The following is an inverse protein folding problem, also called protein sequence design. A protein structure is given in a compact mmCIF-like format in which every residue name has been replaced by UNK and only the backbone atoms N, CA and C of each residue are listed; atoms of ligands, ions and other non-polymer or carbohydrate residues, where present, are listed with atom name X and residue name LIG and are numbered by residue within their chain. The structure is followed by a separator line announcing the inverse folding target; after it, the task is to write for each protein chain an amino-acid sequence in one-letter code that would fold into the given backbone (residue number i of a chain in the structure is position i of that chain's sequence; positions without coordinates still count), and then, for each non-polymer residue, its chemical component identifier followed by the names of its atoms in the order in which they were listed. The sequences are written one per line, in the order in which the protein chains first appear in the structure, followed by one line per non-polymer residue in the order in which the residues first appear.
data_IF_566290740720
#
_entry.id   IF_566290740720
#
_cell.length_a   1.000
_cell.length_b   1.000
_cell.length_c   1.000
_cell.angle_alpha   90.00
_cell.angle_beta   90.00
_cell.angle_gamma   90.00
#
_symmetry.space_group_name_H-M   'P 1'
#
loop_
_entity.id
_entity.type
_entity.pdbx_description
1 polymer ?
#
# COMPACT_ATOMS: atom_id res chain seq x y z
N UNK A 1 -36.51 3.82 20.11
CA UNK A 1 -37.17 4.99 19.39
C UNK A 1 -36.03 5.35 18.74
N UNK A 2 -36.08 4.93 17.03
CA UNK A 2 -35.97 5.43 16.12
C UNK A 2 -35.39 6.76 16.11
N UNK A 3 -34.43 7.61 15.11
CA UNK A 3 -34.52 7.36 14.05
C UNK A 3 -32.83 7.93 13.20
N UNK A 4 -32.73 7.60 12.12
CA UNK A 4 -31.80 8.18 11.13
C UNK A 4 -30.34 8.61 11.41
N UNK A 5 -29.74 7.87 10.47
CA UNK A 5 -28.76 8.65 9.21
C UNK A 5 -28.55 7.55 8.55
N UNK A 6 -29.64 7.30 7.59
CA UNK A 6 -29.40 6.70 6.37
C UNK A 6 -28.15 7.85 5.50
N UNK A 7 -27.31 7.31 4.84
CA UNK A 7 -27.50 7.62 3.15
C UNK A 7 -27.83 6.40 2.88
N UNK A 8 -28.37 6.30 2.07
CA UNK A 8 -29.07 5.24 1.14
C UNK A 8 -27.88 6.15 -0.18
N UNK A 9 -27.67 5.25 -1.11
CA UNK A 9 -27.43 3.93 -1.72
C UNK A 9 -26.57 3.80 -2.63
N UNK A 10 -25.43 2.58 -2.31
CA UNK A 10 -25.33 1.57 -3.31
C UNK A 10 -24.72 0.50 -2.63
N UNK A 11 -25.62 -0.57 -3.16
CA UNK A 11 -25.64 -1.81 -2.15
C UNK A 11 -24.13 -2.42 -3.26
N UNK A 12 -23.01 -2.22 -3.84
CA UNK A 12 -22.17 -2.70 -5.03
C UNK A 12 -21.31 -2.65 -3.93
N UNK A 13 -20.64 -4.16 -3.78
CA UNK A 13 -19.52 -3.96 -3.61
C UNK A 13 -19.09 -3.59 -4.84
N UNK A 14 -17.52 -3.00 -4.67
CA UNK A 14 -16.60 -2.38 -5.33
C UNK A 14 -15.69 -3.29 -6.05
N UNK A 15 -16.12 -3.87 -7.50
CA UNK A 15 -14.92 -5.34 -7.54
C UNK A 15 -14.20 -4.24 -8.79
N UNK A 16 -12.69 -4.31 -8.44
CA UNK A 16 -11.45 -3.99 -8.90
C UNK A 16 -11.31 -5.44 -10.10
N UNK A 17 -11.45 -5.12 -11.55
CA UNK A 17 -10.77 -6.16 -12.13
C UNK A 17 -9.45 -5.92 -12.56
N UNK A 18 -8.61 -7.16 -11.95
CA UNK A 18 -6.84 -7.32 -12.83
C UNK A 18 -7.73 -8.10 -13.81
N UNK A 19 -6.89 -7.53 -14.93
CA UNK A 19 -7.00 -8.45 -16.04
C UNK A 19 -4.85 -9.25 -16.17
N UNK A 20 -4.76 -10.23 -16.30
CA UNK A 20 -3.60 -11.13 -16.40
C UNK A 20 -3.73 -12.20 -17.91
N UNK A 21 -2.71 -12.20 -18.41
CA UNK A 21 -3.13 -12.93 -19.55
C UNK A 21 -1.99 -13.41 -19.56
N UNK A 22 -2.36 -14.98 -20.09
CA UNK A 22 -1.40 -15.97 -19.98
C UNK A 22 -1.48 -15.79 -22.17
N UNK A 23 -0.10 -15.86 -22.83
CA UNK A 23 0.20 -15.34 -23.88
C UNK A 23 -0.19 -16.61 -24.78
N UNK A 24 0.12 -18.08 -24.29
CA UNK A 24 -0.53 -19.24 -24.69
C UNK A 24 -0.69 -20.30 -23.43
N UNK A 25 -1.06 -21.33 -24.50
CA UNK A 25 -1.87 -22.44 -23.60
C UNK A 25 -1.17 -23.56 -22.91
N UNK A 26 0.26 -23.18 -23.25
CA UNK A 26 1.23 -24.12 -23.24
C UNK A 26 2.11 -24.32 -21.94
N UNK A 27 2.67 -26.14 -21.64
CA UNK A 27 2.68 -25.94 -20.15
C UNK A 27 2.16 -25.54 -19.02
N UNK A 28 0.49 -25.50 -19.10
CA UNK A 28 -0.15 -26.14 -17.80
C UNK A 28 0.03 -26.97 -16.67
N UNK A 29 0.65 -26.50 -15.23
CA UNK A 29 1.04 -27.19 -14.64
C UNK A 29 -0.50 -27.50 -13.83
N UNK A 30 0.29 -29.28 -14.01
CA UNK A 30 -1.26 -30.15 -13.49
C UNK A 30 -0.81 -30.16 -11.78
N UNK A 31 -1.83 -29.76 -11.25
CA UNK A 31 -1.53 -29.76 -9.37
C UNK A 31 -2.89 -31.16 -9.22
N UNK A 32 -2.47 -32.54 -8.88
CA UNK A 32 -3.78 -33.03 -8.39
C UNK A 32 -4.71 -32.40 -6.98
N UNK A 33 -5.92 -33.17 -6.64
CA UNK A 33 -6.32 -32.73 -5.82
C UNK A 33 -5.38 -33.64 -4.54
N UNK A 34 -5.92 -33.05 -3.55
CA UNK A 34 -5.50 -34.02 -2.62
C UNK A 34 -6.51 -34.84 -2.13
N UNK A 35 -6.34 -35.95 -1.44
CA UNK A 35 -7.30 -37.11 -1.01
C UNK A 35 -8.46 -36.30 -0.26
N UNK A 36 -9.41 -37.13 -0.61
CA UNK A 36 -10.84 -37.00 0.19
C UNK A 36 -11.30 -35.55 -0.48
N UNK A 37 -11.21 -35.30 -1.79
CA UNK A 37 -11.86 -34.15 -2.71
C UNK A 37 -12.08 -34.54 -4.25
N UNK A 38 -12.83 -34.14 -4.73
CA UNK A 38 -13.28 -34.74 -6.34
C UNK A 38 -13.53 -32.83 -6.92
N UNK A 39 -13.93 -33.08 -7.96
CA UNK A 39 -14.33 -31.89 -8.70
C UNK A 39 -15.89 -33.10 -9.62
N UNK A 40 -16.94 -31.64 -9.70
CA UNK A 40 -17.88 -32.07 -10.30
C UNK A 40 -18.19 -31.10 -11.41
N UNK A 41 -19.13 -31.54 -12.40
CA UNK A 41 -19.40 -30.69 -13.59
C UNK A 41 -20.85 -30.02 -13.13
N UNK A 42 -20.57 -29.05 -13.29
CA UNK A 42 -22.29 -28.17 -13.46
C UNK A 42 -23.40 -29.12 -14.31
N UNK A 43 -24.72 -29.70 -13.94
CA UNK A 43 -25.61 -30.19 -14.50
C UNK A 43 -26.35 -29.27 -14.86
N UNK A 44 -26.44 -28.17 -14.93
CA UNK A 44 -27.60 -26.85 -15.23
C UNK A 44 -29.18 -27.04 -15.06
N UNK A 45 -29.00 -27.63 -13.86
CA UNK A 45 -30.55 -27.88 -13.28
C UNK A 45 -31.07 -26.87 -11.90
N UNK A 46 -32.10 -26.54 -11.61
CA UNK A 46 -32.23 -25.16 -10.67
C UNK A 46 -31.12 -25.18 -9.07
N UNK A 47 -30.94 -27.41 -8.95
CA UNK A 47 -30.19 -27.19 -7.35
C UNK A 47 -29.06 -26.75 -7.99
N UNK A 48 -28.16 -26.66 -8.90
CA UNK A 48 -27.30 -26.70 -9.12
C UNK A 48 -26.17 -25.13 -9.22
N UNK A 49 -27.38 -24.46 -9.86
CA UNK A 49 -27.16 -23.04 -9.36
C UNK A 49 -27.33 -22.67 -8.14
N UNK A 50 -28.44 -23.53 -7.11
CA UNK A 50 -28.63 -22.88 -5.91
C UNK A 50 -27.60 -23.31 -5.14
N UNK A 51 -27.03 -24.18 -5.02
CA UNK A 51 -25.40 -24.69 -5.10
C UNK A 51 -24.36 -23.47 -5.13
N UNK A 52 -24.48 -23.29 -6.09
CA UNK A 52 -23.61 -22.37 -6.71
C UNK A 52 -23.51 -21.00 -6.01
N UNK A 53 -24.95 -20.72 -5.58
CA UNK A 53 -25.27 -19.43 -4.79
C UNK A 53 -24.74 -19.25 -3.23
N UNK A 54 -25.14 -20.61 -2.56
CA UNK A 54 -24.92 -21.17 -1.36
C UNK A 54 -23.59 -21.36 -1.20
N UNK A 55 -22.47 -21.76 -1.95
CA UNK A 55 -21.06 -21.45 -2.39
C UNK A 55 -20.57 -20.09 -2.15
N UNK A 56 -20.79 -19.30 -2.91
CA UNK A 56 -20.42 -17.54 -3.56
C UNK A 56 -20.77 -17.32 -2.09
N UNK A 57 -22.02 -17.27 -1.45
CA UNK A 57 -22.38 -16.61 -0.56
C UNK A 57 -21.69 -17.13 0.39
N UNK A 58 -21.40 -18.32 1.02
CA UNK A 58 -20.52 -19.03 2.00
C UNK A 58 -19.29 -18.74 1.83
N UNK A 59 -18.67 -18.15 0.62
CA UNK A 59 -17.44 -18.03 0.48
C UNK A 59 -17.01 -16.36 0.87
N UNK A 60 -18.18 -15.83 1.01
CA UNK A 60 -18.28 -14.51 1.54
C UNK A 60 -18.33 -13.21 0.23
N UNK A 61 -18.60 -14.28 -0.59
CA UNK A 61 -18.61 -13.08 -2.10
C UNK A 61 -20.10 -12.16 -2.14
N UNK A 62 -21.08 -12.50 -1.42
CA UNK A 62 -22.30 -11.94 -1.47
C UNK A 62 -23.15 -12.16 0.19
N UNK A 63 -23.26 -10.91 -0.05
CA UNK A 63 -24.63 -10.67 1.25
C UNK A 63 -25.47 -11.64 1.65
N UNK A 64 -26.17 -12.18 0.41
CA UNK A 64 -27.47 -13.10 0.20
C UNK A 64 -27.43 -14.17 -0.91
N UNK A 65 -28.12 -14.91 -0.81
CA UNK A 65 -28.85 -16.15 -1.62
C UNK A 65 -29.26 -15.38 -3.17
N UNK A 66 -30.17 -14.69 -2.75
CA UNK A 66 -30.62 -13.68 -3.83
C UNK A 66 -29.57 -12.92 -4.45
N UNK A 67 -28.95 -12.35 -4.14
CA UNK A 67 -27.99 -11.43 -4.92
C UNK A 67 -26.66 -12.46 -5.43
N UNK A 68 -26.53 -13.53 -4.72
CA UNK A 68 -25.60 -14.55 -5.80
C UNK A 68 -26.44 -15.11 -6.84
N UNK A 69 -27.61 -15.60 -6.78
CA UNK A 69 -28.27 -15.64 -8.00
C UNK A 69 -28.59 -14.77 -9.46
N UNK A 70 -28.79 -13.73 -8.37
CA UNK A 70 -28.95 -11.94 -9.35
C UNK A 70 -27.68 -11.89 -10.27
N UNK A 71 -26.43 -12.21 -9.56
CA UNK A 71 -25.39 -12.17 -9.86
C UNK A 71 -24.91 -13.05 -10.73
N UNK A 72 -25.26 -14.58 -10.10
CA UNK A 72 -25.11 -15.70 -11.27
C UNK A 72 -25.56 -15.38 -13.02
N UNK A 73 -27.17 -14.86 -12.63
CA UNK A 73 -28.10 -14.33 -14.10
C UNK A 73 -26.81 -13.43 -14.75
N UNK A 74 -26.80 -12.53 -13.95
CA UNK A 74 -26.36 -11.41 -15.04
C UNK A 74 -24.57 -11.69 -15.67
N UNK A 75 -23.92 -12.35 -14.82
CA UNK A 75 -22.64 -13.06 -15.12
C UNK A 75 -22.27 -14.05 -16.23
N UNK A 76 -23.37 -15.43 -15.98
CA UNK A 76 -22.88 -16.53 -16.39
C UNK A 76 -23.96 -16.80 -17.46
N UNK A 77 -25.24 -15.76 -17.77
CA UNK A 77 -26.38 -16.52 -18.58
C UNK A 77 -26.07 -14.95 -19.94
N UNK A 78 -24.70 -14.45 -19.91
CA UNK A 78 -24.67 -13.54 -20.80
C UNK A 78 -24.12 -14.26 -22.38
N UNK A 79 -25.08 -13.66 -23.20
CA UNK A 79 -25.46 -14.65 -24.79
C UNK A 79 -23.73 -14.81 -25.33
N UNK A 80 -22.62 -13.78 -24.69
CA UNK A 80 -21.30 -13.96 -25.80
C UNK A 80 -20.59 -15.44 -25.57
N UNK A 81 -20.86 -16.41 -24.43
CA UNK A 81 -20.36 -17.52 -24.45
C UNK A 81 -20.43 -18.38 -25.55
N UNK A 82 -19.38 -18.91 -25.78
CA UNK A 82 -19.84 -20.39 -26.71
C UNK A 82 -20.01 -21.75 -26.26
N UNK A 83 -19.60 -22.01 -24.89
CA UNK A 83 -20.05 -22.70 -24.05
C UNK A 83 -21.09 -23.18 -22.95
N UNK A 84 -21.83 -24.36 -22.96
CA UNK A 84 -23.12 -24.41 -22.05
C UNK A 84 -22.32 -24.45 -20.90
N UNK A 85 -23.27 -24.00 -18.97
CA UNK A 85 -22.82 -24.04 -18.21
C UNK A 85 -22.08 -25.23 -17.89
N UNK A 86 -22.42 -26.88 -18.05
CA UNK A 86 -22.26 -27.92 -17.39
C UNK A 86 -20.90 -27.87 -18.85
N UNK A 87 -20.24 -27.14 -19.44
CA UNK A 87 -19.18 -27.62 -19.70
C UNK A 87 -18.00 -26.64 -19.24
N UNK A 88 -18.65 -25.23 -18.41
CA UNK A 88 -17.46 -24.34 -17.64
C UNK A 88 -17.88 -24.63 -16.12
N UNK A 89 -18.56 -24.54 -15.50
CA UNK A 89 -18.76 -24.49 -14.32
C UNK A 89 -18.13 -25.98 -13.62
N UNK A 90 -17.11 -25.62 -12.90
CA UNK A 90 -16.85 -27.20 -11.59
C UNK A 90 -17.23 -26.66 -10.51
N UNK A 91 -17.45 -27.39 -9.56
CA UNK A 91 -17.83 -27.77 -8.38
C UNK A 91 -16.87 -28.47 -7.46
N UNK A 92 -15.96 -28.16 -6.65
CA UNK A 92 -15.18 -28.70 -5.66
C UNK A 92 -15.88 -29.33 -4.63
N UNK A 93 -15.91 -30.73 -4.29
CA UNK A 93 -16.70 -31.82 -3.80
C UNK A 93 -15.30 -32.11 -2.61
N UNK A 94 -16.35 -32.27 -0.61
CA UNK A 94 -15.12 -32.58 -0.14
C UNK A 94 -15.64 -34.47 0.04
N UNK A 95 -15.12 -35.12 0.84
CA UNK A 95 -15.16 -36.58 1.19
C UNK A 95 -16.67 -37.08 1.58
N UNK A 96 -17.00 -36.01 2.52
CA UNK A 96 -18.54 -36.65 3.00
C UNK A 96 -19.89 -35.53 1.59
N UNK A 97 -19.26 -35.35 0.70
CA UNK A 97 -20.47 -35.16 -0.82
C UNK A 97 -20.91 -33.31 -0.53
N UNK A 98 -20.23 -32.69 0.18
CA UNK A 98 -20.15 -31.25 0.59
C UNK A 98 -19.65 -30.64 -0.85
N UNK A 99 -20.38 -29.51 -1.27
CA UNK A 99 -20.16 -28.66 -2.00
C UNK A 99 -19.35 -27.55 -1.18
N UNK A 100 -18.03 -27.02 -1.20
CA UNK A 100 -17.62 -26.52 -0.81
C UNK A 100 -16.29 -25.36 -1.40
N UNK A 101 -16.27 -25.42 -2.84
CA UNK A 101 -15.77 -24.03 -3.79
C UNK A 101 -16.51 -24.38 -4.91
N UNK A 102 -16.36 -23.48 -6.12
CA UNK A 102 -16.82 -22.95 -7.40
C UNK A 102 -15.56 -22.74 -8.52
N UNK A 103 -15.22 -23.04 -9.91
CA UNK A 103 -14.76 -22.26 -10.55
C UNK A 103 -15.36 -22.61 -11.50
N UNK A 104 -15.04 -21.32 -12.53
CA UNK A 104 -15.64 -21.45 -13.85
C UNK A 104 -14.89 -21.12 -15.18
N UNK A 105 -14.97 -21.40 -16.21
CA UNK A 105 -14.09 -21.47 -17.44
C UNK A 105 -15.27 -20.60 -18.37
N UNK A 106 -14.46 -19.38 -19.03
CA UNK A 106 -15.31 -18.03 -20.06
C UNK A 106 -14.49 -18.62 -21.38
N UNK A 107 -15.44 -19.18 -22.29
CA UNK A 107 -14.75 -18.93 -24.01
C UNK A 107 -15.59 -18.09 -24.43
N UNK A 108 -14.92 -17.70 -25.42
CA UNK A 108 -15.58 -16.05 -25.99
C UNK A 108 -14.87 -15.98 -27.74
N UNK A 109 -15.56 -15.71 -28.52
CA UNK A 109 -15.16 -15.42 -29.56
C UNK A 109 -15.44 -13.69 -29.64
N UNK A 110 -14.13 -13.01 -30.22
CA UNK A 110 -14.26 -11.75 -30.71
C UNK A 110 -13.59 -11.27 -31.67
N UNK A 111 -14.12 -10.72 -33.20
CA UNK A 111 -13.72 -10.45 -33.93
C UNK A 111 -12.93 -11.59 -34.57
N UNK A 112 -13.39 -13.05 -34.54
CA UNK A 112 -13.28 -14.29 -34.91
C UNK A 112 -12.09 -14.65 -34.60
N UNK A 113 -11.65 -14.51 -33.37
CA UNK A 113 -10.57 -15.22 -32.73
C UNK A 113 -11.05 -15.73 -31.44
N UNK A 114 -10.46 -17.03 -31.20
CA UNK A 114 -11.71 -17.47 -30.20
C UNK A 114 -10.07 -17.35 -28.82
N UNK A 115 -10.98 -17.00 -27.74
CA UNK A 115 -10.76 -16.66 -26.73
C UNK A 115 -11.09 -17.17 -25.09
N UNK A 116 -10.03 -17.40 -24.18
CA UNK A 116 -10.55 -18.01 -22.96
C UNK A 116 -10.58 -16.94 -21.63
N UNK A 117 -10.86 -17.64 -20.47
CA UNK A 117 -11.14 -17.16 -19.07
C UNK A 117 -11.06 -17.46 -18.39
N UNK A 118 -10.53 -17.10 -16.85
CA UNK A 118 -10.54 -17.90 -15.88
C UNK A 118 -12.23 -17.07 -15.31
N UNK A 119 -13.11 -17.17 -15.21
CA UNK A 119 -14.23 -16.44 -14.94
C UNK A 119 -14.58 -16.07 -13.45
N UNK A 120 -14.17 -17.35 -12.76
CA UNK A 120 -14.58 -17.19 -11.08
C UNK A 120 -13.84 -18.54 -10.57
N UNK A 121 -13.46 -18.35 -9.20
CA UNK A 121 -12.51 -19.25 -8.17
C UNK A 121 -13.06 -19.02 -7.29
N UNK A 122 -14.38 -19.80 -6.48
CA UNK A 122 -14.26 -19.16 -5.09
C UNK A 122 -14.37 -20.94 -3.79
N UNK A 123 -13.54 -20.64 -2.59
CA UNK A 123 -13.71 -21.64 -2.25
C UNK A 123 -13.95 -20.98 -0.31
N UNK A 124 -15.06 -21.86 0.47
CA UNK A 124 -15.35 -21.53 1.39
C UNK A 124 -14.31 -21.20 2.60
N UNK A 125 -14.55 -20.43 3.31
CA UNK A 125 -13.25 -19.83 4.39
C UNK A 125 -12.47 -20.99 4.95
N UNK A 126 -13.39 -22.13 5.30
CA UNK A 126 -13.07 -23.09 6.36
C UNK A 126 -12.50 -24.56 5.43
N UNK A 127 -12.15 -24.24 4.37
CA UNK A 127 -11.41 -25.27 3.43
C UNK A 127 -10.37 -24.24 2.62
N UNK A 128 -9.79 -23.55 2.88
CA UNK A 128 -8.98 -22.68 2.29
C UNK A 128 -7.49 -22.86 3.25
N UNK A 129 -6.23 -22.92 2.64
CA UNK A 129 -5.00 -22.69 3.16
C UNK A 129 -5.03 -24.87 2.72
N UNK A 130 -5.92 -25.43 2.58
CA UNK A 130 -5.58 -26.87 2.19
C UNK A 130 -5.60 -27.41 0.68
N UNK A 131 -4.10 -26.53 0.04
CA UNK A 131 -3.83 -26.70 -1.13
C UNK A 131 -4.87 -26.93 -2.29
N UNK A 132 -6.16 -26.83 -2.26
CA UNK A 132 -7.37 -27.13 -3.06
C UNK A 132 -7.34 -25.53 -4.35
N UNK A 133 -6.82 -24.33 -4.44
CA UNK A 133 -6.78 -23.87 -5.31
C UNK A 133 -6.53 -24.00 -6.42
N UNK A 134 -5.03 -24.34 -6.31
CA UNK A 134 -4.01 -24.75 -7.15
C UNK A 134 -4.59 -25.95 -8.40
N UNK A 135 -4.88 -27.08 -7.94
CA UNK A 135 -6.07 -27.99 -8.49
C UNK A 135 -6.84 -27.30 -9.72
N UNK A 136 -8.02 -26.35 -9.06
CA UNK A 136 -9.11 -26.13 -9.24
C UNK A 136 -8.76 -24.92 -10.55
N UNK A 137 -7.70 -23.80 -10.27
CA UNK A 137 -7.46 -22.98 -11.17
C UNK A 137 -6.79 -23.73 -12.09
N UNK A 138 -5.78 -24.67 -12.19
CA UNK A 138 -5.52 -25.98 -13.45
C UNK A 138 -6.01 -26.24 -14.47
N UNK A 139 -7.28 -27.07 -13.35
CA UNK A 139 -8.65 -27.65 -14.25
C UNK A 139 -9.15 -26.80 -15.10
N UNK A 140 -9.30 -26.03 -14.65
CA UNK A 140 -10.08 -24.21 -15.42
C UNK A 140 -9.19 -24.35 -16.50
N UNK A 141 -7.83 -24.00 -16.40
CA UNK A 141 -7.24 -22.98 -17.59
C UNK A 141 -7.02 -24.47 -18.53
N UNK A 142 -6.82 -25.89 -18.44
CA UNK A 142 -6.81 -27.04 -18.91
C UNK A 142 -7.82 -27.08 -20.10
N UNK A 143 -9.06 -26.90 -19.21
CA UNK A 143 -10.10 -26.82 -19.91
C UNK A 143 -10.31 -25.62 -21.21
N UNK A 144 -9.66 -24.44 -20.61
CA UNK A 144 -9.61 -23.19 -21.44
C UNK A 144 -9.14 -23.92 -22.69
N UNK A 145 -7.28 -24.26 -22.28
CA UNK A 145 -6.73 -25.25 -23.46
C UNK A 145 -7.23 -25.54 -24.72
N UNK A 146 -8.17 -26.87 -23.79
CA UNK A 146 -9.12 -27.36 -25.08
C UNK A 146 -9.89 -26.21 -25.94
N UNK A 147 -9.60 -24.68 -26.13
CA UNK A 147 -10.80 -24.20 -26.84
C UNK A 147 -10.13 -22.89 -27.53
N UNK A 148 -9.11 -22.32 -26.36
CA UNK A 148 -8.45 -21.51 -26.96
C UNK A 148 -6.56 -21.36 -26.65
N UNK A 149 -6.01 -20.72 -27.65
CA UNK A 149 -4.70 -20.78 -27.30
C UNK A 149 -4.27 -19.38 -26.27
N UNK A 150 -5.14 -18.47 -26.11
CA UNK A 150 -4.77 -17.40 -25.01
C UNK A 150 -6.04 -17.71 -23.86
N UNK A 151 -5.29 -17.47 -22.70
CA UNK A 151 -6.22 -16.87 -21.72
C UNK A 151 -6.11 -15.51 -20.70
N UNK A 152 -7.73 -15.14 -20.85
CA UNK A 152 -7.26 -13.73 -19.78
C UNK A 152 -8.14 -14.59 -18.27
N UNK A 153 -6.99 -13.96 -17.50
CA UNK A 153 -7.63 -14.44 -15.73
C UNK A 153 -7.96 -12.89 -15.57
N UNK A 154 -9.37 -12.73 -15.64
CA UNK A 154 -10.40 -11.51 -14.68
C UNK A 154 -9.88 -12.18 -13.49
N UNK A 155 -9.29 -11.30 -12.54
CA UNK A 155 -9.70 -11.54 -10.98
C UNK A 155 -10.40 -10.34 -10.92
N UNK A 156 -11.93 -10.45 -10.25
CA UNK A 156 -12.75 -9.58 -9.67
C UNK A 156 -12.15 -9.85 -7.96
N UNK A 157 -11.46 -8.66 -7.59
CA UNK A 157 -11.59 -8.65 -6.35
C UNK A 157 -11.80 -7.13 -6.11
N UNK A 158 -12.30 -7.53 -4.50
CA UNK A 158 -12.47 -6.16 -3.73
C UNK A 158 -11.60 -5.94 -2.92
N UNK A 159 -9.92 -6.46 -3.22
CA UNK A 159 -9.21 -6.27 -2.00
C UNK A 159 -7.64 -5.64 -3.72
N UNK A 160 -7.61 -4.25 -3.21
CA UNK A 160 -6.47 -3.08 -3.54
C UNK A 160 -5.10 -4.16 -3.40
N UNK A 161 -5.48 -4.89 -2.62
CA UNK A 161 -3.79 -5.68 -1.97
C UNK A 161 -3.62 -6.78 -2.83
N UNK A 162 -4.68 -7.71 -3.62
CA UNK A 162 -4.71 -8.49 -4.95
C UNK A 162 -4.22 -7.62 -6.19
N UNK A 163 -4.56 -6.70 -6.58
CA UNK A 163 -3.99 -6.01 -7.21
C UNK A 163 -2.46 -5.66 -7.46
N UNK A 164 -2.13 -5.09 -6.38
CA UNK A 164 -0.74 -4.96 -6.29
C UNK A 164 0.32 -5.85 -5.76
N UNK A 165 -0.24 -7.43 -6.17
CA UNK A 165 1.06 -7.95 -5.42
C UNK A 165 1.93 -8.69 -6.16
N UNK A 166 1.34 -7.99 -7.60
CA UNK A 166 2.68 -8.77 -8.44
C UNK A 166 3.46 -7.88 -9.49
N UNK A 167 3.70 -6.54 -9.08
CA UNK A 167 4.44 -5.77 -9.83
C UNK A 167 5.90 -5.47 -8.73
N UNK A 168 7.02 -6.55 -9.69
CA UNK A 168 8.55 -6.73 -8.94
C UNK A 168 9.15 -5.45 -9.69
N UNK A 169 9.99 -4.76 -8.42
CA UNK A 169 10.91 -4.16 -8.71
C UNK A 169 12.57 -4.13 -8.88
N UNK A 170 13.01 -5.60 -9.35
CA UNK A 170 13.82 -6.05 -9.26
C UNK A 170 15.11 -5.01 -9.68
N UNK A 171 16.04 -4.94 -9.44
CA UNK A 171 17.30 -3.89 -9.87
C UNK A 171 17.34 -2.33 -9.43
N UNK A 172 15.90 -1.89 -8.52
CA UNK A 172 16.12 -0.95 -7.99
C UNK A 172 16.46 -0.23 -6.69
N UNK A 173 17.06 0.54 -6.61
CA UNK A 173 17.73 0.63 -4.75
C UNK A 173 16.93 1.51 -4.71
N UNK A 174 15.94 1.10 -3.15
CA UNK A 174 15.40 2.30 -2.45
C UNK A 174 15.78 2.57 -1.20
N UNK A 175 15.39 3.58 -1.10
CA UNK A 175 16.41 4.35 0.36
C UNK A 175 15.31 4.85 1.19
N UNK A 176 14.94 3.91 2.61
CA UNK A 176 14.18 4.61 3.59
C UNK A 176 14.78 4.34 4.60
N UNK A 177 14.05 6.05 5.68
CA UNK A 177 14.76 6.83 6.55
C UNK A 177 13.41 6.00 7.48
N UNK A 178 13.76 5.73 8.63
CA UNK A 178 13.01 5.23 10.00
C UNK A 178 12.66 3.56 9.42
N UNK A 179 13.09 2.85 8.60
CA UNK A 179 12.50 1.32 8.03
C UNK A 179 13.02 0.35 9.04
N UNK A 180 13.81 0.38 9.99
CA UNK A 180 13.27 -0.11 10.87
C UNK A 180 12.28 -0.84 11.98
N UNK A 181 11.37 -0.08 11.94
CA UNK A 181 10.08 0.16 12.91
C UNK A 181 8.96 0.39 12.23
N UNK A 182 7.97 0.20 12.62
CA UNK A 182 6.27 0.77 12.06
C UNK A 182 5.83 0.51 10.77
N UNK A 183 5.49 1.61 10.10
CA UNK A 183 4.97 1.59 8.60
C UNK A 183 6.21 1.34 7.78
N UNK A 184 7.47 1.92 7.78
CA UNK A 184 8.75 2.27 7.34
C UNK A 184 9.02 0.63 7.15
N UNK A 185 9.12 -0.33 8.07
CA UNK A 185 9.73 -1.80 8.40
C UNK A 185 8.48 -2.35 7.43
N UNK A 186 7.90 -2.12 7.54
CA UNK A 186 6.28 -2.74 6.62
C UNK A 186 6.66 -2.34 5.35
N UNK A 187 6.96 -1.30 4.79
CA UNK A 187 7.38 -1.13 3.66
C UNK A 187 8.35 -1.30 3.17
N UNK A 188 9.56 -1.83 3.83
CA UNK A 188 10.96 -2.46 3.41
C UNK A 188 10.82 -3.72 3.51
N UNK A 189 9.46 -4.60 3.76
CA UNK A 189 9.28 -5.41 4.05
C UNK A 189 8.77 -6.52 2.81
N UNK A 190 7.56 -4.95 1.97
CA UNK A 190 6.98 -5.42 1.10
C UNK A 190 8.00 -5.40 -0.50
N UNK A 191 8.65 -3.99 -0.39
CA UNK A 191 9.67 -3.65 -1.13
C UNK A 191 10.54 -5.19 -1.47
N UNK A 192 11.21 -5.55 -0.56
CA UNK A 192 12.37 -6.43 -0.64
C UNK A 192 11.55 -7.90 -0.95
N UNK A 193 10.54 -8.15 -0.99
CA UNK A 193 9.37 -8.69 -1.42
C UNK A 193 9.21 -9.15 -2.92
N UNK A 194 9.57 -8.00 -3.10
CA UNK A 194 8.88 -7.36 -5.03
C UNK A 194 10.71 -7.22 -5.64
N UNK A 195 11.92 -7.66 -4.66
CA UNK A 195 12.96 -7.33 -5.50
C UNK A 195 14.02 -6.60 -5.80
N UNK A 196 13.35 -5.30 -4.59
CA UNK A 196 14.23 -4.72 -4.40
C UNK A 196 15.38 -4.33 -3.63
N UNK A 197 16.40 -3.73 -4.00
CA UNK A 197 17.46 -3.16 -2.85
C UNK A 197 17.24 -2.49 -2.27
N UNK A 198 17.39 -3.26 -0.49
CA UNK A 198 16.51 -1.73 0.35
C UNK A 198 17.61 -1.29 1.39
N UNK A 199 17.77 0.19 1.50
CA UNK A 199 18.81 0.86 2.40
C UNK A 199 18.31 1.22 3.81
N UNK A 200 18.29 0.64 4.94
CA UNK A 200 17.54 1.56 5.85
C UNK A 200 18.31 2.28 6.71
N UNK A 201 18.30 3.90 6.74
CA UNK A 201 18.32 5.10 7.22
C UNK A 201 17.82 5.13 8.68
N UNK A 202 18.58 4.71 9.29
CA UNK A 202 18.69 4.65 11.32
C UNK A 202 18.97 5.29 12.19
N UNK A 203 18.29 6.17 12.88
CA UNK A 203 19.04 6.69 14.10
C UNK A 203 20.26 5.84 15.20
N UNK A 204 19.53 4.78 15.13
CA UNK A 204 20.44 3.56 15.64
C UNK A 204 20.66 2.43 15.18
N UNK A 205 22.16 2.12 15.14
CA UNK A 205 22.47 1.20 14.25
C UNK A 205 21.42 0.06 14.40
N UNK A 206 22.23 -0.88 15.59
CA UNK A 206 22.29 -1.81 16.66
C UNK A 206 20.38 -2.54 16.11
N UNK A 207 19.14 -1.22 16.50
CA UNK A 207 18.01 -1.25 16.41
C UNK A 207 17.69 -1.61 14.89
N UNK A 208 18.58 -0.86 13.78
CA UNK A 208 18.45 -1.11 12.38
C UNK A 208 18.88 -2.56 11.77
N UNK A 209 20.24 -2.96 12.48
CA UNK A 209 20.38 -4.47 12.04
C UNK A 209 19.59 -5.63 12.35
N UNK A 210 19.21 -5.32 14.17
CA UNK A 210 18.07 -6.53 13.97
C UNK A 210 16.77 -6.16 13.37
N UNK A 211 16.21 -4.93 13.06
CA UNK A 211 15.15 -4.86 11.99
C UNK A 211 15.53 -5.44 10.90
N UNK A 212 17.13 -5.43 9.79
CA UNK A 212 17.63 -6.00 9.15
C UNK A 212 17.54 -7.98 8.98
N UNK A 213 18.25 -8.20 9.83
CA UNK A 213 17.85 -9.58 10.06
C UNK A 213 16.22 -10.04 10.16
N UNK A 214 15.32 -9.47 10.67
CA UNK A 214 14.03 -10.42 10.53
C UNK A 214 13.43 -9.96 9.63
N UNK A 215 14.01 -9.14 8.53
CA UNK A 215 13.48 -8.35 7.38
C UNK A 215 14.25 -9.76 6.11
N UNK A 216 15.28 -9.97 6.36
CA UNK A 216 16.00 -11.17 5.33
C UNK A 216 15.34 -12.32 5.87
N UNK A 217 14.91 -12.88 6.72
CA UNK A 217 14.14 -14.40 7.38
C UNK A 217 12.73 -14.20 6.73
N UNK A 218 12.17 -12.95 7.01
CA UNK A 218 10.96 -13.35 6.66
C UNK A 218 10.54 -12.86 5.41
N UNK A 219 11.67 -12.08 4.16
CA UNK A 219 11.36 -11.91 3.13
C UNK A 219 12.24 -13.52 1.97
N UNK A 220 12.99 -14.19 2.97
CA UNK A 220 13.50 -14.97 2.14
C UNK A 220 14.39 -13.79 1.16
N UNK A 221 15.53 -13.36 1.47
CA UNK A 221 16.22 -11.80 0.47
C UNK A 221 17.43 -12.75 0.85
N UNK A 222 18.03 -12.18 0.03
CA UNK A 222 19.54 -12.30 0.75
C UNK A 222 20.02 -11.22 1.40
N UNK A 223 21.52 -11.44 1.72
CA UNK A 223 21.96 -10.49 2.60
C UNK A 223 22.49 -9.30 1.78
N UNK A 224 22.86 -9.30 0.55
CA UNK A 224 22.98 -8.00 -0.53
C UNK A 224 21.93 -7.43 -0.78
N UNK A 225 20.71 -7.59 -0.86
CA UNK A 225 19.48 -7.04 -0.99
C UNK A 225 18.98 -5.91 0.20
N UNK A 226 19.97 -5.92 1.35
CA UNK A 226 19.79 -4.80 2.76
C UNK A 226 20.57 -4.35 3.26
N UNK A 227 20.67 -3.18 3.66
CA UNK A 227 22.19 -2.41 4.27
C UNK A 227 21.37 -1.53 5.31
N UNK A 228 22.03 -1.41 6.62
CA UNK A 228 21.81 -0.39 7.35
C UNK A 228 23.15 0.36 7.47
N UNK A 229 22.65 2.08 7.43
CA UNK A 229 23.48 3.17 7.20
C UNK A 229 22.67 4.23 8.68
N UNK A 230 23.94 4.72 9.46
CA UNK A 230 23.42 5.95 10.27
C UNK A 230 22.74 7.11 10.26
N UNK A 231 21.96 7.44 10.36
CA UNK A 231 21.77 8.88 9.88
C UNK A 231 20.26 9.49 10.95
N UNK A 232 20.95 10.45 11.77
CA UNK A 232 19.90 10.88 12.59
C UNK A 232 19.41 12.23 11.88
N UNK A 233 18.56 12.26 11.51
CA UNK A 233 17.36 13.43 10.81
C UNK A 233 17.43 14.61 12.05
N UNK A 234 17.57 14.18 12.99
CA UNK A 234 17.69 15.67 14.32
C UNK A 234 19.47 16.94 14.41
N UNK A 235 20.16 15.96 13.14
CA UNK A 235 21.25 16.43 12.70
C UNK A 235 21.73 17.13 11.67
N UNK A 236 21.89 18.20 10.89
CA UNK A 236 22.49 18.39 9.89
C UNK A 236 23.17 17.95 9.58
N UNK A 237 24.51 17.87 10.17
CA UNK A 237 26.40 17.19 10.02
C UNK A 237 25.80 15.67 9.81
N UNK A 238 24.67 15.10 10.66
CA UNK A 238 24.71 13.43 10.49
C UNK A 238 23.83 13.11 8.77
N UNK A 239 23.16 14.19 8.86
CA UNK A 239 22.20 14.37 6.84
C UNK A 239 23.45 14.35 6.04
N UNK A 240 24.50 15.37 6.36
CA UNK A 240 25.34 15.79 5.40
C UNK A 240 26.59 14.06 5.24
N UNK A 241 27.05 13.73 6.08
CA UNK A 241 28.20 12.74 6.42
C UNK A 241 27.07 11.61 5.72
N UNK A 242 25.85 10.97 6.15
CA UNK A 242 25.12 10.15 5.67
C UNK A 242 24.84 10.24 3.97
N UNK A 243 24.74 11.35 3.42
CA UNK A 243 24.10 11.57 1.88
C UNK A 243 25.89 11.37 0.99
N UNK A 244 26.84 11.83 1.98
CA UNK A 244 28.00 11.95 1.71
C UNK A 244 28.50 10.96 1.06
N UNK A 245 28.57 9.38 2.04
CA UNK A 245 28.74 7.98 2.52
C UNK A 245 27.75 7.34 1.42
N UNK A 246 27.01 7.94 1.36
CA UNK A 246 25.71 7.15 0.01
C UNK A 246 25.98 7.44 -1.06
N UNK A 247 26.39 8.66 -1.17
CA UNK A 247 26.63 9.38 -2.81
C UNK A 247 28.45 8.27 -3.23
N UNK A 248 29.16 8.20 -2.32
CA UNK A 248 30.59 7.23 -2.20
C UNK A 248 30.37 5.74 -2.80
N UNK A 249 29.47 4.95 -1.54
CA UNK A 249 29.52 3.42 -1.61
C UNK A 249 27.79 3.29 -2.41
N UNK A 250 26.81 3.80 -2.32
CA UNK A 250 25.81 3.09 -3.40
C UNK A 250 26.04 3.84 -4.67
N UNK A 251 25.77 2.62 -5.80
CA UNK A 251 25.85 3.10 -6.85
C UNK A 251 24.67 4.06 -7.45
N UNK A 252 23.14 3.32 -7.16
CA UNK A 252 22.34 3.64 -7.38
C UNK A 252 21.01 4.60 -6.36
N UNK A 253 20.02 5.41 -6.74
CA UNK A 253 18.84 5.54 -5.78
C UNK A 253 17.71 5.68 -6.51
N UNK A 254 16.81 4.62 -6.90
CA UNK A 254 15.35 4.86 -7.58
C UNK A 254 14.64 5.69 -7.12
N UNK A 255 14.35 4.87 -5.57
CA UNK A 255 13.17 5.48 -4.80
C UNK A 255 13.77 5.71 -3.21
N UNK A 256 13.25 6.99 -2.98
CA UNK A 256 13.31 8.03 -1.56
C UNK A 256 12.17 7.94 -0.73
N UNK A 257 12.51 7.18 -0.05
CA UNK A 257 11.26 7.34 1.35
C UNK A 257 11.45 8.15 2.70
N UNK A 258 11.17 9.18 2.60
CA UNK A 258 11.12 10.42 3.64
C UNK A 258 9.89 9.83 4.83
N UNK A 259 10.10 8.53 5.60
CA UNK A 259 8.71 8.19 6.56
C UNK A 259 9.31 8.13 7.73
N UNK A 260 10.86 8.80 8.40
CA UNK A 260 11.09 8.71 9.51
C UNK A 260 10.84 10.10 10.26
N UNK A 261 10.08 10.08 11.19
CA UNK A 261 9.28 11.24 12.37
C UNK A 261 9.26 11.11 13.56
N UNK A 262 9.03 12.05 14.11
CA UNK A 262 8.99 12.44 15.81
C UNK A 262 7.24 12.18 15.96
N UNK A 263 6.58 12.13 16.80
CA UNK A 263 4.98 12.79 17.31
C UNK A 263 4.85 14.33 17.94
N UNK A 264 3.87 14.41 18.05
CA UNK A 264 3.43 15.77 18.80
C UNK A 264 4.06 15.91 19.97
N UNK A 265 4.43 14.59 20.62
CA UNK A 265 4.66 15.26 22.06
C UNK A 265 6.19 15.52 21.97
N UNK A 266 7.20 15.34 21.14
CA UNK A 266 8.77 15.43 21.28
C UNK A 266 8.64 17.17 21.10
N UNK A 267 9.01 18.07 22.18
CA UNK A 267 9.51 18.79 22.42
C UNK A 267 10.62 19.84 22.56
N UNK A 268 11.70 18.87 21.82
CA UNK A 268 12.96 19.59 22.28
C UNK A 268 13.36 20.49 20.79
N UNK A 269 14.94 21.27 21.45
CA UNK A 269 15.55 22.41 20.37
C UNK A 269 16.75 20.97 20.23
N UNK A 270 16.76 21.18 18.41
CA UNK A 270 18.22 20.10 18.09
C UNK A 270 19.18 20.97 18.51
N UNK A 271 20.33 20.67 18.57
CA UNK A 271 21.42 21.44 18.50
C UNK A 271 21.92 22.55 17.01
N UNK A 272 20.90 21.83 16.01
CA UNK A 272 20.84 23.19 14.95
C UNK A 272 20.15 24.16 15.32
N UNK A 273 19.06 23.93 16.36
CA UNK A 273 18.51 25.22 16.74
C UNK A 273 17.27 24.98 16.66
N UNK A 274 16.76 24.03 15.73
CA UNK A 274 15.81 24.07 15.84
C UNK A 274 14.52 23.17 16.28
N UNK A 275 13.04 23.27 15.89
CA UNK A 275 12.19 22.12 16.65
C UNK A 275 12.87 20.40 16.30
N UNK A 276 13.03 19.96 17.14
CA UNK A 276 13.45 18.65 16.94
C UNK A 276 12.45 17.72 15.96
N UNK A 277 10.93 18.29 15.87
CA UNK A 277 9.66 17.92 15.04
C UNK A 277 9.64 18.18 13.65
N UNK A 278 10.19 19.90 13.79
CA UNK A 278 10.69 19.92 12.51
C UNK A 278 11.46 19.72 11.76
N UNK A 279 12.51 19.40 12.79
CA UNK A 279 14.15 19.14 11.97
C UNK A 279 13.82 17.62 11.61
N UNK A 280 13.37 16.66 12.58
CA UNK A 280 13.56 15.30 11.95
C UNK A 280 12.90 15.04 10.84
N UNK A 281 11.20 15.55 10.99
CA UNK A 281 9.85 14.88 10.25
C UNK A 281 10.19 16.27 8.52
N UNK A 282 10.92 17.38 8.81
CA UNK A 282 11.13 18.04 7.57
C UNK A 282 12.60 18.16 7.11
N UNK A 283 13.01 18.85 8.06
CA UNK A 283 14.65 20.08 7.48
C UNK A 283 15.29 18.82 6.97
N UNK A 284 15.71 17.92 7.79
CA UNK A 284 16.66 16.89 7.71
C UNK A 284 16.35 16.07 6.32
N UNK A 285 15.41 15.14 6.26
CA UNK A 285 14.60 15.29 4.98
C UNK A 285 15.01 16.00 3.86
N UNK A 286 13.97 17.58 4.20
CA UNK A 286 14.53 18.42 2.62
C UNK A 286 16.12 18.67 2.81
N UNK A 287 16.96 18.43 3.40
CA UNK A 287 18.37 18.40 3.44
C UNK A 287 18.80 16.92 2.72
N UNK A 288 18.56 16.02 3.03
CA UNK A 288 18.83 14.94 2.74
C UNK A 288 18.90 14.51 1.13
N UNK A 289 17.36 14.85 0.48
CA UNK A 289 16.69 14.90 -0.35
C UNK A 289 17.52 16.20 -1.58
N UNK A 290 17.94 17.10 -1.60
CA UNK A 290 18.95 17.84 -2.09
C UNK A 290 20.04 17.04 -2.30
N UNK A 291 20.73 16.79 -1.18
CA UNK A 291 21.95 15.75 -1.25
C UNK A 291 22.22 15.09 -2.17
N UNK A 292 20.85 14.08 -2.30
CA UNK A 292 20.65 13.20 -3.06
C UNK A 292 19.97 13.42 -4.34
N UNK A 293 19.74 14.20 -4.78
CA UNK A 293 19.00 15.08 -5.91
C UNK A 293 19.62 13.97 -7.36
N UNK A 294 20.95 14.68 -7.05
CA UNK A 294 21.85 14.13 -8.85
C UNK A 294 21.84 12.51 -9.05
N UNK A 295 22.05 11.86 -7.95
CA UNK A 295 21.59 10.26 -7.88
C UNK A 295 20.05 9.91 -8.56
N UNK A 296 19.23 10.42 -7.69
CA UNK A 296 18.02 10.44 -7.95
C UNK A 296 18.02 10.54 -9.80
N UNK A 297 18.48 11.45 -10.55
CA UNK A 297 18.35 12.25 -11.85
C UNK A 297 18.69 11.35 -12.43
N UNK A 298 20.54 10.73 -11.81
CA UNK A 298 20.63 9.60 -12.67
C UNK A 298 20.22 8.23 -13.09
N UNK A 299 19.12 7.52 -11.70
CA UNK A 299 18.35 6.57 -12.19
C UNK A 299 16.68 6.79 -12.46
N UNK A 300 16.33 7.52 -13.28
CA UNK A 300 15.30 7.99 -14.09
C UNK A 300 14.67 6.85 -14.75
N UNK A 301 13.58 6.79 -14.33
CA UNK A 301 12.40 7.14 -13.93
C UNK A 301 12.92 7.11 -12.32
N UNK A 302 12.81 8.21 -11.28
CA UNK A 302 12.78 7.64 -9.79
C UNK A 302 11.60 8.49 -9.03
N UNK A 303 11.84 7.93 -7.74
CA UNK A 303 10.86 8.72 -7.18
C UNK A 303 10.98 9.13 -5.64
N UNK A 304 10.62 10.11 -4.86
CA UNK A 304 10.73 10.86 -4.11
C UNK A 304 9.15 10.90 -3.11
N UNK A 305 9.34 10.35 -2.33
CA UNK A 305 7.89 9.95 -1.49
C UNK A 305 8.05 10.48 -0.01
N UNK A 306 6.81 11.36 0.32
CA UNK A 306 6.91 12.14 1.88
C UNK A 306 5.88 11.96 2.45
N UNK A 307 5.93 10.80 3.66
CA UNK A 307 5.36 10.47 4.73
C UNK A 307 4.51 11.69 5.31
N UNK A 308 3.68 12.05 5.08
CA UNK A 308 2.52 12.95 5.58
C UNK A 308 1.46 12.64 6.93
N UNK A 309 0.66 13.56 7.38
CA UNK A 309 -0.36 12.93 7.97
C UNK A 309 -1.63 13.78 8.07
N UNK A 310 -2.87 13.56 7.99
CA UNK A 310 -4.30 14.34 7.56
C UNK A 310 -4.49 15.17 8.62
N UNK A 311 -3.34 15.09 9.95
CA UNK A 311 -3.08 16.72 10.85
C UNK A 311 -2.74 17.94 10.55
N UNK A 312 -2.07 17.91 8.41
CA UNK A 312 -1.85 19.16 8.24
C UNK A 312 -3.10 19.89 7.72
N UNK A 313 -4.06 18.85 7.99
CA UNK A 313 -5.61 19.76 7.60
C UNK A 313 -6.47 20.78 8.96
N UNK A 314 -5.20 20.71 10.08
CA UNK A 314 -5.41 21.36 10.71
C UNK A 314 -5.06 22.56 11.56
N UNK A 315 -3.45 23.08 10.34
CA UNK A 315 -3.14 23.88 10.48
C UNK A 315 -4.04 25.34 9.40
N UNK A 316 -3.99 26.29 10.43
CA UNK A 316 -4.84 27.66 10.01
C UNK A 316 -4.38 28.47 9.02
N UNK A 317 -2.54 28.51 9.41
CA UNK A 317 -1.70 29.97 8.91
C UNK A 317 -0.55 29.31 9.28
N UNK A 318 0.21 29.83 8.78
CA UNK A 318 1.87 29.67 8.77
C UNK A 318 2.47 30.85 9.03
N UNK A 319 3.12 30.97 10.32
CA UNK A 319 3.75 31.92 11.61
C UNK A 319 5.19 31.92 10.70
N UNK A 320 5.78 33.17 9.76
CA UNK A 320 6.60 32.17 8.82
C UNK A 320 8.06 33.12 9.75
N UNK A 321 7.92 33.87 11.05
CA UNK A 321 9.20 34.13 11.77
C UNK A 321 9.54 32.91 12.17
N UNK A 322 9.10 31.81 13.02
CA UNK A 322 9.17 31.14 13.70
C UNK A 322 9.20 29.43 13.12
N UNK A 323 8.78 29.44 11.80
CA UNK A 323 8.26 28.48 11.35
C UNK A 323 9.30 27.42 11.38
N UNK A 324 10.41 26.95 11.78
CA UNK A 324 11.23 26.10 12.11
C UNK A 324 11.58 25.97 13.71
N UNK A 325 11.16 26.97 14.14
CA UNK A 325 11.63 27.00 15.53
C UNK A 325 10.55 27.02 16.48
N UNK A 326 9.41 26.80 16.09
CA UNK A 326 7.57 26.83 17.02
C UNK A 326 7.76 25.36 18.00
N UNK A 327 7.54 26.02 19.25
CA UNK A 327 7.56 24.50 20.01
C UNK A 327 5.83 24.43 20.13
N UNK A 328 5.24 25.60 19.81
CA UNK A 328 3.55 25.16 20.14
C UNK A 328 2.42 26.25 19.38
N UNK A 329 2.31 25.73 18.00
CA UNK A 329 1.61 26.41 16.66
C UNK A 329 0.46 25.75 17.47
N UNK A 330 0.22 24.76 19.03
CA UNK A 330 -1.34 25.02 19.20
C UNK A 330 -1.07 23.99 20.54
N UNK A 331 -1.78 24.29 21.63
CA UNK A 331 -2.10 24.07 22.70
C UNK A 331 -1.58 22.83 22.77
N UNK A 332 -2.33 21.77 22.22
CA UNK A 332 -1.83 20.16 22.83
C UNK A 332 -1.12 19.22 21.56
N UNK A 333 -0.76 19.99 19.89
CA UNK A 333 -0.31 19.23 19.03
C UNK A 333 1.19 19.55 18.54
N UNK A 334 1.38 20.49 19.27
CA UNK A 334 2.92 21.26 18.70
C UNK A 334 3.39 21.32 17.31
N UNK A 335 4.43 21.06 17.00
CA UNK A 335 4.59 21.60 15.47
C UNK A 335 4.48 20.91 15.01
N UNK A 336 4.14 19.50 14.83
CA UNK A 336 3.89 18.15 13.84
C UNK A 336 2.74 18.43 12.82
N UNK A 337 1.47 18.91 13.37
CA UNK A 337 0.99 19.28 12.16
C UNK A 337 1.77 20.38 10.82
N UNK A 338 2.22 21.35 11.28
CA UNK A 338 3.22 22.08 10.87
C UNK A 338 4.02 21.28 9.93
N UNK A 339 4.85 20.53 10.49
CA UNK A 339 5.84 19.60 9.62
C UNK A 339 5.63 19.15 8.73
N UNK A 340 4.37 18.19 8.97
CA UNK A 340 3.71 17.67 8.00
C UNK A 340 2.57 18.14 7.09
N UNK A 341 2.21 19.36 6.75
CA UNK A 341 1.89 20.00 5.92
C UNK A 341 3.00 20.90 4.88
N UNK A 342 4.37 21.13 5.70
CA UNK A 342 5.90 21.46 4.64
C UNK A 342 6.09 20.06 3.84
N UNK A 343 5.86 19.10 4.58
CA UNK A 343 6.03 17.95 3.59
C UNK A 343 5.40 17.99 2.06
N UNK A 344 4.16 18.39 2.54
CA UNK A 344 2.94 18.33 1.38
C UNK A 344 3.62 19.49 0.48
N UNK A 345 4.16 21.06 1.34
CA UNK A 345 4.38 21.74 0.25
C UNK A 345 5.60 21.98 -0.44
N UNK A 346 6.70 20.95 0.24
CA UNK A 346 7.46 20.88 -0.56
C UNK A 346 7.83 19.93 -1.50
N UNK A 347 7.08 19.49 -1.23
CA UNK A 347 6.37 18.13 -2.40
C UNK A 347 5.81 18.78 -3.41
N UNK A 348 4.67 19.72 -3.64
CA UNK A 348 4.15 20.63 -4.44
C UNK A 348 5.19 21.37 -5.30
N UNK A 349 6.45 21.94 -4.63
CA UNK A 349 7.91 22.31 -5.27
C UNK A 349 8.07 21.92 -6.00
N UNK A 350 9.01 20.61 -5.25
CA UNK A 350 10.00 19.11 -5.79
C UNK A 350 9.32 19.21 -7.46
N UNK A 351 7.62 18.85 -7.28
CA UNK A 351 7.17 17.63 -8.13
C UNK A 351 7.06 18.91 -9.57
N UNK A 352 6.75 20.22 -8.92
CA UNK A 352 6.89 20.98 -10.19
C UNK A 352 7.80 21.27 -11.08
N UNK A 353 9.39 21.68 -10.12
CA UNK A 353 11.04 21.69 -10.79
C UNK A 353 11.47 20.45 -11.64
N UNK A 354 11.02 19.43 -10.87
CA UNK A 354 11.56 18.05 -11.51
C UNK A 354 11.04 16.95 -12.31
N UNK A 355 9.24 16.68 -12.08
CA UNK A 355 8.60 15.86 -12.78
C UNK A 355 8.87 16.11 -14.21
N UNK A 356 8.45 16.88 -14.68
CA UNK A 356 8.59 17.15 -16.39
C UNK A 356 9.88 16.98 -17.17
N UNK A 357 10.84 18.14 -15.95
CA UNK A 357 11.93 17.94 -16.41
C UNK A 357 13.33 17.06 -16.00
N UNK A 358 13.11 16.55 -15.13
CA UNK A 358 14.32 15.47 -14.52
C UNK A 358 13.66 14.15 -14.68
N UNK A 359 12.29 13.94 -15.12
CA UNK A 359 11.80 12.70 -14.83
C UNK A 359 11.58 11.89 -13.54
N UNK A 360 11.49 12.86 -12.45
CA UNK A 360 11.40 12.59 -10.74
C UNK A 360 10.13 12.65 -10.65
N UNK A 361 9.45 11.83 -10.19
CA UNK A 361 8.25 12.14 -9.25
C UNK A 361 8.53 11.86 -8.25
N UNK A 362 7.57 12.98 -7.61
CA UNK A 362 7.49 12.99 -5.91
C UNK A 362 5.76 12.99 -5.02
N UNK A 363 5.94 12.56 -4.69
CA UNK A 363 4.41 12.32 -3.67
C UNK A 363 4.30 12.55 -2.52
N UNK A 364 3.82 13.19 -1.63
CA UNK A 364 3.10 13.09 -0.59
C UNK A 364 2.10 11.93 -0.09
N UNK A 365 1.82 11.28 0.77
CA UNK A 365 1.03 10.76 1.50
C UNK A 365 0.67 10.38 2.67
N UNK A 366 -0.76 10.25 3.71
CA UNK A 366 -1.08 9.96 4.21
C UNK A 366 -1.35 8.33 4.50
N UNK A 367 -0.91 7.53 5.70
CA UNK A 367 -1.02 6.01 5.93
C UNK A 367 -2.42 5.92 6.66
N UNK A 368 -2.86 7.17 7.03
CA UNK A 368 -3.91 7.06 7.62
C UNK A 368 -3.69 7.41 9.23
N UNK A 369 -4.67 6.33 10.11
CA UNK A 369 -4.53 6.86 11.25
C UNK A 369 -3.98 5.34 11.43
N UNK A 370 -2.79 5.16 11.84
CA UNK A 370 -2.22 3.64 12.17
C UNK A 370 -1.79 3.97 13.75
N UNK A 371 -2.17 2.58 14.50
CA UNK A 371 -1.03 1.92 15.66
C UNK A 371 0.12 2.32 15.09
N UNK A 372 1.29 2.97 15.76
CA UNK A 372 2.49 3.18 16.08
C UNK A 372 3.60 3.31 17.09
N UNK A 373 4.11 3.07 17.65
CA UNK A 373 4.58 3.54 19.23
C UNK A 373 5.34 5.20 19.28
N UNK A 374 4.73 6.00 18.02
CA UNK A 374 4.82 7.41 18.31
C UNK A 374 3.80 8.30 19.18
N UNK A 375 3.10 7.54 19.55
CA UNK A 375 1.40 7.95 20.75
C UNK A 375 2.15 7.77 22.16
N UNK A 376 3.03 7.43 22.54
CA UNK A 376 3.18 7.16 23.76
C UNK A 376 4.10 8.63 24.66
N UNK A 377 3.01 9.12 25.37
CA UNK A 377 3.58 9.94 26.58
C UNK A 377 2.54 10.37 27.54
N UNK A 378 1.04 10.45 26.58
CA UNK A 378 0.10 10.44 27.82
C UNK A 378 -0.23 9.87 29.20
N UNK A 379 0.32 8.72 29.09
CA UNK A 379 0.46 7.76 30.17
C UNK A 379 0.66 7.89 31.19
N UNK A 380 1.50 8.88 31.32
CA UNK A 380 2.63 9.57 32.59
C UNK A 380 2.37 10.69 33.18
N UNK A 381 1.62 11.60 32.84
CA UNK A 381 1.69 13.14 33.18
C UNK A 381 0.16 13.46 33.69
N UNK A 382 -0.69 12.19 33.90
CA UNK A 382 -2.55 12.58 34.50
C UNK A 382 -2.73 11.50 35.57
N UNK A 383 -2.55 10.52 36.11
CA UNK A 383 -2.39 9.82 37.08
C UNK A 383 -3.58 8.68 36.94
N UNK A 384 -3.76 8.08 37.77
CA UNK A 384 -4.87 7.32 38.14
C UNK A 384 -5.95 7.15 37.29
N UNK A 385 -6.59 9.02 36.81
CA UNK A 385 -7.46 9.11 35.82
C UNK A 385 -7.60 8.70 34.09
N UNK A 386 -6.21 8.59 33.92
CA UNK A 386 -6.23 8.41 32.39
C UNK A 386 -6.23 7.05 32.45
N UNK A 387 -5.39 5.98 33.40
CA UNK A 387 -5.61 4.63 33.29
C UNK A 387 -7.48 4.37 33.25
N UNK A 388 -8.61 4.91 33.77
CA UNK A 388 -9.94 4.10 34.13
C UNK A 388 -10.58 4.57 32.66
N UNK A 389 -10.32 5.92 32.02
CA UNK A 389 -11.34 6.65 31.25
C UNK A 389 -10.60 6.52 29.78
N UNK A 390 -9.53 6.94 29.80
CA UNK A 390 -8.67 7.34 28.68
C UNK A 390 -8.30 6.19 28.03
N UNK A 391 -7.39 5.14 28.50
CA UNK A 391 -6.82 4.15 28.04
C UNK A 391 -7.89 2.87 27.63
N UNK A 392 -8.95 2.91 28.10
CA UNK A 392 -9.97 1.68 27.52
C UNK A 392 -10.33 2.40 26.11
N UNK A 393 -10.97 3.47 26.06
CA UNK A 393 -11.61 4.40 25.08
C UNK A 393 -10.46 4.40 23.65
N UNK A 394 -9.15 4.77 24.32
CA UNK A 394 -8.04 4.85 23.53
C UNK A 394 -7.92 3.64 23.03
N UNK A 395 -7.83 2.68 23.58
CA UNK A 395 -7.67 1.50 22.95
C UNK A 395 -8.86 0.45 22.42
N UNK A 396 -10.19 1.01 22.49
CA UNK A 396 -11.28 0.77 21.65
C UNK A 396 -11.46 1.43 20.30
N UNK A 397 -10.56 3.23 20.87
CA UNK A 397 -10.98 3.58 19.02
C UNK A 397 -9.45 3.23 18.84
N UNK A 398 -8.49 2.82 18.62
CA UNK A 398 -7.37 2.16 18.32
C UNK A 398 -7.59 1.04 17.55
N UNK A 399 -8.06 -0.03 18.13
CA UNK A 399 -9.15 -1.13 18.16
C UNK A 399 -9.87 -1.23 16.95
N UNK A 400 -10.86 -0.22 16.79
CA UNK A 400 -11.76 -0.27 15.90
C UNK A 400 -11.45 0.93 14.55
N UNK A 401 -10.57 1.86 14.95
CA UNK A 401 -10.04 2.64 13.55
C UNK A 401 -8.92 3.10 13.13
N UNK A 402 -7.94 1.99 14.05
CA UNK A 402 -6.06 2.41 13.44
C UNK A 402 -6.01 0.96 12.94
N UNK A 403 -5.50 1.70 11.52
CA UNK A 403 -4.80 0.91 10.81
C UNK A 403 -3.34 -0.10 11.60
N UNK A 404 -3.48 -1.38 10.79
CA UNK A 404 -2.07 -2.30 11.00
C UNK A 404 -0.83 -1.32 10.35
N UNK A 405 0.10 -1.38 10.80
CA UNK A 405 1.51 -0.71 9.95
C UNK A 405 1.56 -1.59 8.78
N UNK A 406 1.36 -2.84 8.71
CA UNK A 406 1.28 -3.15 6.74
C UNK A 406 -0.10 -2.44 6.24
N UNK A 407 -1.15 -2.59 7.11
CA UNK A 407 -2.52 -1.51 6.17
C UNK A 407 -1.79 -0.24 6.14
N UNK A 408 -1.00 0.74 6.85
CA UNK A 408 -0.23 2.26 6.89
C UNK A 408 0.47 2.05 5.92
N UNK A 409 1.44 0.96 5.18
CA UNK A 409 2.44 0.65 4.25
C UNK A 409 1.98 0.96 3.40
N UNK A 410 0.69 0.54 3.11
CA UNK A 410 0.06 0.15 1.47
C UNK A 410 0.46 1.61 0.68
N UNK A 411 -0.09 2.77 0.73
CA UNK A 411 0.23 3.93 0.01
C UNK A 411 0.95 4.54 -0.57
N UNK A 412 3.00 3.82 0.39
CA UNK A 412 4.29 4.15 0.64
C UNK A 412 4.46 3.03 -0.27
N UNK A 413 3.94 2.12 -0.40
CA UNK A 413 4.23 1.29 -1.42
C UNK A 413 3.82 1.35 -2.72
N UNK A 414 2.48 1.70 -2.90
CA UNK A 414 1.89 1.96 -3.91
C UNK A 414 2.52 3.44 -4.69
N UNK A 415 3.01 4.36 -3.99
CA UNK A 415 3.43 5.44 -4.57
C UNK A 415 5.05 5.13 -5.16
N UNK A 416 5.72 3.80 -4.65
CA UNK A 416 6.69 3.83 -4.75
C UNK A 416 6.90 2.80 -6.00
N UNK A 417 5.64 1.96 -6.01
CA UNK A 417 5.70 0.76 -7.58
C UNK A 417 4.71 0.98 -8.66
N UNK A 418 3.56 1.81 -8.27
CA UNK A 418 2.99 1.60 -9.21
C UNK A 418 3.28 2.72 -10.73
N UNK A 419 3.40 1.96 -11.90
CA UNK A 419 4.00 2.25 -13.13
C UNK A 419 2.92 3.39 -13.38
N UNK A 420 1.66 3.71 -13.10
CA UNK A 420 0.72 4.28 -14.12
C UNK A 420 1.33 5.40 -13.06
N UNK A 421 1.47 5.89 -11.83
CA UNK A 421 2.05 7.25 -11.24
C UNK A 421 2.83 7.92 -12.05
N UNK A 422 3.62 7.22 -12.96
CA UNK A 422 5.00 8.18 -13.66
C UNK A 422 4.80 9.38 -14.76
N UNK A 423 3.06 9.15 -15.13
CA UNK A 423 2.39 9.86 -15.46
C UNK A 423 1.47 11.23 -15.13
N UNK A 424 1.12 10.83 -13.71
CA UNK A 424 0.40 11.44 -12.65
C UNK A 424 1.10 12.89 -12.11
N UNK A 425 0.36 14.24 -12.26
CA UNK A 425 0.58 15.33 -11.72
C UNK A 425 0.04 15.36 -10.69
N UNK A 426 -0.39 14.20 -10.12
CA UNK A 426 -0.78 14.66 -8.50
C UNK A 426 0.01 14.48 -7.51
N UNK A 427 -0.02 15.10 -6.40
CA UNK A 427 0.81 15.51 -5.16
C UNK A 427 0.37 14.38 -3.60
N UNK A 428 -0.80 14.37 -3.75
CA UNK A 428 -1.29 14.11 -2.47
C UNK A 428 -2.19 12.72 -2.62
N UNK A 429 -1.97 11.77 -1.68
CA UNK A 429 -1.87 10.53 -1.99
C UNK A 429 -2.78 9.87 -0.44
N UNK A 430 -3.46 9.10 -0.52
CA UNK A 430 -4.02 8.56 0.68
C UNK A 430 -5.06 7.19 0.29
N UNK A 431 -4.86 5.68 0.96
CA UNK A 431 -5.42 4.93 0.74
C UNK A 431 -5.14 4.49 -1.15
N UNK A 432 -4.12 4.43 -1.42
CA UNK A 432 -3.82 4.35 -2.38
C UNK A 432 -4.35 5.23 -3.63
N UNK A 433 -4.79 6.42 -3.24
CA UNK A 433 -5.96 7.08 -4.17
C UNK A 433 -5.48 8.62 -4.00
N UNK A 434 -5.43 9.36 -4.92
CA UNK A 434 -5.04 10.77 -5.25
C UNK A 434 -6.28 11.35 -4.12
N UNK A 435 -5.92 11.93 -3.24
CA UNK A 435 -6.39 12.92 -2.29
C UNK A 435 -6.48 14.26 -2.56
N UNK A 436 -7.37 14.62 -1.82
CA UNK A 436 -7.45 16.47 -1.59
C UNK A 436 -6.77 16.98 -0.26
N UNK A 437 -5.77 17.46 -0.42
CA UNK A 437 -5.17 18.39 0.73
C UNK A 437 -5.71 19.07 1.43
N UNK A 438 -4.83 20.39 2.27
CA UNK A 438 -5.77 21.44 2.92
C UNK A 438 -5.22 22.56 2.16
N UNK A 439 -6.07 23.69 1.76
CA UNK A 439 -5.72 24.87 0.62
C UNK A 439 -4.55 25.35 1.28
N UNK A 440 -3.98 25.24 2.05
CA UNK A 440 -2.69 26.36 2.16
C UNK A 440 -1.60 25.25 1.49
N UNK A 441 -1.93 23.52 1.89
CA UNK A 441 -0.72 22.94 1.07
C UNK A 441 -1.34 22.68 -0.19
N UNK A 442 -1.44 23.55 -1.02
CA UNK A 442 -1.92 23.87 -2.06
C UNK A 442 -1.46 25.19 -3.05
N UNK A 443 -0.93 25.82 -2.01
CA UNK A 443 -0.97 27.23 -2.22
C UNK A 443 0.60 27.40 -2.59
N UNK A 444 0.78 27.73 -3.99
CA UNK A 444 2.23 28.14 -4.82
C UNK A 444 3.23 28.61 -3.79
N UNK A 445 2.98 29.77 -3.41
CA UNK A 445 3.56 30.86 -3.07
C UNK A 445 4.17 30.84 -1.40
N UNK A 446 3.47 29.54 -0.56
CA UNK A 446 3.71 29.07 0.20
C UNK A 446 4.71 28.18 0.11
N UNK A 447 4.87 27.35 -0.98
CA UNK A 447 5.47 26.31 -1.42
C UNK A 447 7.14 26.73 -2.13
N UNK A 448 6.76 27.89 -2.59
CA UNK A 448 7.86 29.08 -2.87
C UNK A 448 8.74 29.51 -1.86
N UNK A 449 7.97 30.47 -1.02
CA UNK A 449 8.58 30.84 0.11
C UNK A 449 8.97 29.60 1.35
N UNK A 450 8.55 28.70 1.67
CA UNK A 450 9.11 27.58 2.36
C UNK A 450 10.36 26.63 1.59
N UNK A 451 10.31 26.65 0.10
CA UNK A 451 12.19 26.38 -0.19
C UNK A 451 12.93 27.17 -0.11
N UNK A 452 12.78 28.59 0.15
CA UNK A 452 13.91 29.54 0.22
C UNK A 452 13.98 29.69 1.57
N UNK A 453 13.24 29.67 2.25
CA UNK A 453 13.44 29.54 4.03
C UNK A 453 14.31 28.46 4.67
N UNK A 454 13.88 27.04 3.80
CA UNK A 454 14.21 25.84 4.09
C UNK A 454 15.72 25.70 3.74
N UNK A 455 15.95 26.37 2.61
CA UNK A 455 17.51 26.23 1.91
C UNK A 455 18.72 26.93 2.58
N UNK A 456 18.09 28.70 3.32
CA UNK A 456 18.80 29.32 4.00
C UNK A 456 18.79 28.62 5.38
N UNK A 457 17.85 28.00 6.05
CA UNK A 457 17.90 26.96 7.28
C UNK A 457 19.01 26.22 7.28
N UNK A 458 18.71 25.31 6.29
CA UNK A 458 19.90 24.42 5.88
C UNK A 458 21.15 24.38 5.24
N UNK A 459 21.46 25.65 4.93
CA UNK A 459 22.68 26.76 4.17
C UNK A 459 23.19 25.42 3.49
N UNK A 460 22.40 25.31 2.15
CA UNK A 460 22.33 24.95 0.40
C UNK A 460 22.22 26.24 -0.10
#
# INVERSE_FOLDING_TARGET
MTDNYLHQSTDEIEYFTVFMCRPNMDSIPTYPLPPGYSLQLYKDDVNDKKKWAEIAMAAGEFISIEKSLETFDKFFTKTEHKKPLSERIHFLVNADGKYIGTAAAGFYEIDGHEYGSLDWVSIIPEYQGKKLAKPMVSTILHKVAEYANKCYLGSQTTSWRAINITQAIKGKTVLITGGNTGIGYEAARDLLKRGARVILACRNVNKGVEAMNKLLVTTNSNADSIRVMECDLCSLDSVRTFASLYNEQEERLDVLICNAGLGWSSSSSTKDGFSSVMQANYLGHFLLTNLLLNKLKKCRPSRIINVSSDLHKSVQSINWLDAFTQFHSSRWLGAYPLSKLFQILSTLKLKQDLWKSEGINVFALTPGWVTTSMQDPLGNALGIFSFIFYYPLDYCLRFAFAKTPKTGAQTIVYCAVESTLEQSQDVYFANCTVAKPSSLATDQSSAERLWKASCEAVGL
#
